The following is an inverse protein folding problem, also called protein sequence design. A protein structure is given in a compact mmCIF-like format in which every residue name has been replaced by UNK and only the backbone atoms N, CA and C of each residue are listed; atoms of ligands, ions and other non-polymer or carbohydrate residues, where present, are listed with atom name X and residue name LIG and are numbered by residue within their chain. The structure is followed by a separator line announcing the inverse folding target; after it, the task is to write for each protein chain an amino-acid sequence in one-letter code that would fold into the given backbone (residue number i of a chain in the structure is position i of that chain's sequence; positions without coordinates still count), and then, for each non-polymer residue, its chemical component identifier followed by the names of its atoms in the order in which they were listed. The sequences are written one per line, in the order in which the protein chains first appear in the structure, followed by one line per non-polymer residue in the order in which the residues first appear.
data_IF_259706922872
#
_entry.id   IF_259706922872
#
_cell.length_a   1.000
_cell.length_b   1.000
_cell.length_c   1.000
_cell.angle_alpha   90.00
_cell.angle_beta   90.00
_cell.angle_gamma   90.00
#
_symmetry.space_group_name_H-M   'P 1'
#
loop_
_entity.id
_entity.type
_entity.pdbx_description
1 polymer ?
#
# COMPACT_ATOMS: atom_id res chain seq x y z
N UNK A 1 -10.61 -22.85 -4.27
CA UNK A 1 -11.36 -21.62 -4.21
C UNK A 1 -12.22 -21.73 -3.79
N UNK A 2 -12.76 -20.52 -3.18
CA UNK A 2 -14.15 -20.35 -2.55
C UNK A 2 -15.12 -20.12 -3.55
N UNK A 3 -16.34 -21.32 -3.50
CA UNK A 3 -17.27 -21.07 -4.57
C UNK A 3 -18.38 -20.39 -4.31
N UNK A 4 -18.46 -19.45 -3.66
CA UNK A 4 -19.21 -18.25 -3.34
C UNK A 4 -18.59 -17.13 -2.23
N UNK A 5 -18.60 -15.85 -2.89
CA UNK A 5 -18.28 -14.41 -2.28
C UNK A 5 -19.31 -13.73 -1.08
N UNK A 6 -18.64 -14.14 0.25
CA UNK A 6 -19.57 -13.26 0.94
C UNK A 6 -20.21 -11.63 0.74
N UNK A 7 -20.96 -11.81 1.01
CA UNK A 7 -22.01 -10.42 0.76
C UNK A 7 -22.58 -9.74 1.97
N UNK A 8 -22.33 -10.64 2.82
CA UNK A 8 -22.34 -10.54 4.65
C UNK A 8 -21.08 -10.67 5.37
N UNK A 9 -21.11 -9.79 6.33
CA UNK A 9 -20.16 -9.83 7.42
C UNK A 9 -20.29 -11.31 8.14
N UNK A 10 -21.03 -11.84 8.27
CA UNK A 10 -21.28 -12.82 8.92
C UNK A 10 -21.14 -14.31 7.74
N UNK A 11 -21.44 -14.06 6.45
CA UNK A 11 -21.31 -15.31 5.66
C UNK A 11 -19.58 -15.04 5.81
N UNK A 12 -18.78 -13.74 5.58
CA UNK A 12 -17.12 -13.63 5.51
C UNK A 12 -17.08 -14.48 6.50
N UNK A 13 -17.22 -14.14 8.42
CA UNK A 13 -16.69 -14.77 9.58
C UNK A 13 -16.99 -15.98 9.67
N UNK A 14 -17.87 -16.84 9.19
CA UNK A 14 -18.58 -18.34 8.87
C UNK A 14 -17.12 -18.80 7.74
N UNK A 15 -16.69 -18.19 6.97
CA UNK A 15 -15.51 -18.43 5.90
C UNK A 15 -14.14 -18.74 6.50
N UNK A 16 -14.23 -17.35 7.28
CA UNK A 16 -12.81 -17.52 7.85
C UNK A 16 -12.86 -18.12 9.23
N UNK A 17 -13.92 -18.60 10.09
CA UNK A 17 -13.84 -20.22 11.07
C UNK A 17 -13.56 -21.41 10.19
N UNK A 18 -14.24 -21.76 9.22
CA UNK A 18 -14.18 -22.94 8.21
C UNK A 18 -12.62 -22.48 7.38
N UNK A 19 -11.75 -21.59 7.51
CA UNK A 19 -9.94 -21.31 6.97
C UNK A 19 -10.39 -21.55 5.48
N UNK A 20 -11.17 -20.40 5.09
CA UNK A 20 -11.39 -20.74 3.64
C UNK A 20 -11.60 -19.24 3.32
N UNK A 21 -11.19 -18.48 3.75
CA UNK A 21 -10.90 -17.00 3.83
C UNK A 21 -9.92 -16.47 4.87
N UNK A 22 -8.61 -15.71 4.58
CA UNK A 22 -8.05 -15.13 4.94
C UNK A 22 -7.57 -13.68 5.08
N UNK A 23 -6.97 -13.14 5.76
CA UNK A 23 -6.68 -12.25 6.02
C UNK A 23 -5.65 -11.48 4.72
N UNK A 24 -5.56 -10.38 4.14
CA UNK A 24 -4.75 -10.31 2.59
C UNK A 24 -3.80 -10.14 3.07
N UNK A 25 -2.49 -10.67 2.14
CA UNK A 25 -1.10 -10.14 2.69
C UNK A 25 -0.74 -10.33 3.72
N UNK A 26 -0.88 -11.24 4.64
CA UNK A 26 -0.44 -10.97 5.85
C UNK A 26 1.42 -11.28 6.56
N UNK A 27 1.99 -11.33 4.83
CA UNK A 27 3.53 -10.93 5.41
C UNK A 27 3.84 -9.54 4.84
N UNK A 28 2.88 -8.92 4.09
CA UNK A 28 3.36 -7.65 3.55
C UNK A 28 2.67 -6.27 5.12
N UNK A 29 3.77 -6.53 6.12
CA UNK A 29 2.79 -5.67 7.24
C UNK A 29 3.34 -4.31 6.80
N UNK A 30 4.07 -3.79 5.80
CA UNK A 30 3.87 -2.78 5.26
C UNK A 30 2.34 -1.85 4.66
N UNK A 31 2.10 -2.73 3.59
CA UNK A 31 0.81 -2.81 2.75
C UNK A 31 -0.41 -3.16 3.44
N UNK A 32 -0.50 -3.20 4.81
CA UNK A 32 -1.59 -3.71 4.95
C UNK A 32 -1.41 -3.84 7.12
N UNK A 33 -0.38 -3.03 7.38
CA UNK A 33 -0.36 -3.17 8.62
C UNK A 33 -0.92 -2.32 9.66
N UNK A 34 -1.47 -1.08 9.03
CA UNK A 34 -1.93 -0.01 9.96
C UNK A 34 -3.33 -0.55 9.67
N UNK A 35 -4.11 -1.47 8.93
CA UNK A 35 -5.30 -1.69 9.08
C UNK A 35 -5.70 -2.19 10.40
N UNK A 36 -6.69 -2.30 11.14
CA UNK A 36 -6.99 -2.44 12.44
C UNK A 36 -8.39 -3.44 12.59
N UNK A 37 -7.01 -5.14 11.56
CA UNK A 37 -8.47 -5.65 11.65
C UNK A 37 -9.06 -6.73 12.26
N UNK A 38 -8.21 -6.05 14.10
CA UNK A 38 -8.74 -7.27 15.34
C UNK A 38 -10.74 -5.95 15.52
N UNK A 39 -10.01 -5.14 15.77
CA UNK A 39 -11.27 -3.40 15.83
C UNK A 39 -12.26 -3.69 15.44
N UNK A 40 -12.02 -4.30 14.06
CA UNK A 40 -12.95 -4.52 13.07
C UNK A 40 -13.97 -5.33 12.91
N UNK A 41 -13.39 -6.38 13.37
CA UNK A 41 -14.11 -7.78 13.14
C UNK A 41 -14.50 -7.87 14.45
N UNK A 42 -13.91 -7.16 15.74
CA UNK A 42 -14.56 -7.75 17.03
C UNK A 42 -15.14 -6.37 18.02
N UNK A 43 -14.93 -5.41 17.40
CA UNK A 43 -14.98 -3.99 18.04
C UNK A 43 -15.75 -2.97 17.40
N UNK A 44 -15.68 -2.35 16.26
CA UNK A 44 -16.37 -1.57 15.05
C UNK A 44 -18.04 -2.64 14.91
N UNK A 45 -19.41 -1.59 14.93
CA UNK A 45 -20.48 -1.66 14.15
C UNK A 45 -20.54 -1.07 12.59
N UNK A 46 -21.26 -1.64 12.26
CA UNK A 46 -22.04 -1.10 11.10
C UNK A 46 -21.92 0.52 10.70
N UNK A 47 -21.14 0.94 9.80
CA UNK A 47 -21.17 2.43 9.72
C UNK A 47 -20.30 3.49 10.36
N UNK A 48 -19.58 2.67 11.73
CA UNK A 48 -18.90 3.29 12.25
C UNK A 48 -17.51 3.52 11.17
N UNK A 49 -16.83 4.94 11.89
CA UNK A 49 -15.61 5.30 10.99
C UNK A 49 -14.70 5.18 12.17
N UNK A 50 -13.64 4.60 12.67
CA UNK A 50 -12.78 4.19 13.50
C UNK A 50 -11.67 5.06 12.70
N UNK A 51 -11.25 6.11 13.56
CA UNK A 51 -9.81 7.29 13.25
C UNK A 51 -8.81 6.75 13.12
N UNK A 52 -7.69 6.49 12.19
CA UNK A 52 -6.60 5.27 12.57
C UNK A 52 -5.46 6.43 13.58
N UNK A 53 -4.89 5.92 14.43
CA UNK A 53 -4.23 6.86 15.46
C UNK A 53 -2.82 7.06 14.71
N UNK A 54 -2.18 6.26 14.21
CA UNK A 54 -0.91 6.67 13.02
C UNK A 54 -0.86 5.77 11.61
N UNK A 55 -0.13 5.70 10.78
CA UNK A 55 0.45 4.43 9.80
C UNK A 55 1.51 4.74 9.94
N UNK A 56 1.99 3.23 10.01
CA UNK A 56 3.14 1.99 10.43
C UNK A 56 3.80 2.22 9.41
N UNK A 57 3.55 2.54 8.11
CA UNK A 57 4.16 1.94 6.82
C UNK A 57 4.00 3.82 5.55
N UNK A 58 4.67 4.37 4.98
CA UNK A 58 4.51 4.87 3.69
C UNK A 58 4.00 4.15 2.46
N UNK A 59 4.07 2.34 2.76
CA UNK A 59 3.77 1.58 2.18
C UNK A 59 2.35 1.46 2.28
N UNK A 60 1.63 2.00 2.85
CA UNK A 60 0.38 1.85 3.54
C UNK A 60 -0.82 1.30 1.92
N UNK A 61 -1.46 0.58 1.20
CA UNK A 61 -2.52 0.58 0.36
C UNK A 61 -3.83 -0.10 0.48
N UNK A 62 -4.31 0.88 1.36
CA UNK A 62 -5.58 0.64 2.13
C UNK A 62 -6.99 0.80 0.48
N UNK A 63 -7.72 0.09 0.72
CA UNK A 63 -8.71 0.56 -0.31
C UNK A 63 -9.16 1.70 0.39
N UNK A 64 -9.72 2.44 -0.34
CA UNK A 64 -10.14 4.06 0.30
C UNK A 64 -11.84 4.58 -0.77
N UNK A 65 -12.77 5.01 0.25
CA UNK A 65 -13.17 5.73 -0.19
C UNK A 65 -13.57 7.24 0.06
N UNK A 66 -13.61 8.21 -0.43
CA UNK A 66 -13.06 9.52 -0.16
C UNK A 66 -14.40 10.51 -0.88
N UNK A 67 -13.96 11.47 -0.54
CA UNK A 67 -15.20 12.53 -1.15
C UNK A 67 -14.20 13.22 -2.59
N UNK A 68 -15.14 13.02 -3.63
CA UNK A 68 -14.94 13.92 -5.18
C UNK A 68 -14.66 15.18 -4.70
N UNK A 69 -13.81 16.01 -4.75
CA UNK A 69 -13.74 17.17 -4.27
C UNK A 69 -12.64 18.17 -5.30
N UNK A 70 -12.55 19.57 -5.38
CA UNK A 70 -11.61 20.20 -6.28
C UNK A 70 -10.19 19.86 -5.12
N UNK A 71 -10.47 19.63 -4.04
CA UNK A 71 -9.27 19.74 -3.41
C UNK A 71 -8.14 18.61 -3.17
N UNK A 72 -9.18 17.25 -3.63
CA UNK A 72 -8.62 16.30 -3.81
C UNK A 72 -7.50 16.10 -4.89
N UNK A 73 -6.28 15.50 -3.93
CA UNK A 73 -4.89 15.37 -4.96
C UNK A 73 -4.77 14.53 -6.24
N UNK A 74 -4.51 14.87 -7.56
CA UNK A 74 -4.83 13.89 -8.69
C UNK A 74 -3.99 12.45 -8.23
N UNK A 75 -4.27 11.49 -8.88
CA UNK A 75 -3.57 10.37 -9.12
C UNK A 75 -2.02 10.64 -9.85
N UNK A 76 -0.95 10.41 -9.11
CA UNK A 76 0.46 10.36 -10.27
C UNK A 76 0.75 9.42 -11.16
N UNK A 77 0.73 9.90 -12.17
CA UNK A 77 0.50 9.44 -14.01
C UNK A 77 1.62 8.53 -14.29
N UNK A 78 2.61 8.93 -13.69
CA UNK A 78 3.96 8.59 -13.64
C UNK A 78 3.96 6.95 -13.43
N UNK A 79 3.62 7.12 -12.02
CA UNK A 79 3.54 5.27 -11.69
C UNK A 79 2.25 4.87 -12.16
N UNK A 80 2.73 3.71 -13.06
CA UNK A 80 1.21 3.21 -13.70
C UNK A 80 1.90 1.47 -13.93
N UNK A 81 1.32 0.69 -14.53
CA UNK A 81 1.28 -0.80 -13.95
C UNK A 81 1.24 -1.58 -12.95
N UNK A 82 2.36 -2.07 -12.58
CA UNK A 82 2.25 -2.46 -11.13
C UNK A 82 3.02 -2.03 -9.90
N UNK A 83 2.79 -2.20 -8.61
CA UNK A 83 3.37 -0.87 -7.54
C UNK A 83 3.37 0.40 -7.69
N UNK A 84 3.18 1.08 -6.27
CA UNK A 84 3.69 2.55 -6.01
C UNK A 84 2.45 3.05 -6.20
N UNK A 85 1.80 2.78 -7.52
CA UNK A 85 0.22 4.13 -7.46
C UNK A 85 -0.35 4.42 -6.31
N UNK A 86 -0.81 2.78 -5.49
CA UNK A 86 -1.55 3.47 -4.13
C UNK A 86 -0.87 3.65 -3.40
N UNK A 87 0.58 3.65 -2.97
CA UNK A 87 1.07 4.28 -1.98
C UNK A 87 1.53 5.78 -2.17
N UNK A 88 1.80 6.12 -3.25
CA UNK A 88 1.96 7.56 -3.68
C UNK A 88 0.97 8.27 -3.30
N UNK A 89 -0.42 8.29 -3.98
CA UNK A 89 -1.55 8.61 -3.85
C UNK A 89 -1.88 8.87 -2.16
N UNK A 90 -1.50 7.75 -1.25
CA UNK A 90 -2.05 7.53 -0.05
C UNK A 90 -0.89 8.97 0.76
N UNK A 91 0.14 8.22 0.45
CA UNK A 91 1.14 9.35 0.66
C UNK A 91 0.84 11.03 0.68
N UNK A 92 0.24 11.40 -0.38
CA UNK A 92 0.07 12.67 -0.92
C UNK A 92 -1.34 12.87 -0.06
N UNK A 93 -2.29 12.17 -0.24
CA UNK A 93 -3.52 12.05 0.93
C UNK A 93 -3.05 12.37 1.94
N UNK A 94 -2.55 11.81 2.66
CA UNK A 94 -1.61 12.05 4.28
C UNK A 94 -1.14 13.37 4.22
N UNK A 95 -0.87 13.98 3.67
CA UNK A 95 0.42 15.27 3.55
C UNK A 95 -0.31 16.57 3.45
N UNK A 96 -1.74 16.50 2.81
CA UNK A 96 -2.62 17.37 2.35
C UNK A 96 -3.50 17.29 2.83
N UNK A 97 -3.56 16.41 4.20
CA UNK A 97 -4.63 16.73 5.19
C UNK A 97 -5.75 16.09 5.79
N UNK A 98 -5.61 15.06 4.96
CA UNK A 98 -6.88 14.25 4.60
C UNK A 98 -6.62 13.16 6.32
N UNK A 99 -7.53 12.89 6.56
CA UNK A 99 -7.69 11.77 8.18
C UNK A 99 -8.41 10.51 7.28
N UNK A 100 -7.81 9.78 7.93
CA UNK A 100 -7.88 8.18 7.52
C UNK A 100 -8.84 7.45 8.57
N UNK A 101 -9.68 7.09 8.13
CA UNK A 101 -11.04 6.48 9.26
C UNK A 101 -11.04 4.57 8.54
N UNK A 102 -11.06 4.04 9.43
CA UNK A 102 -11.59 2.43 8.62
C UNK A 102 -13.33 2.49 8.75
N UNK A 103 -13.90 2.12 8.14
CA UNK A 103 -15.18 1.76 7.93
C UNK A 103 -15.82 0.56 8.59
N UNK A 104 -16.44 0.65 9.44
CA UNK A 104 -17.12 -0.62 9.90
C UNK A 104 -18.23 -1.32 8.82
N UNK A 105 -18.19 -2.51 9.44
CA UNK A 105 -19.28 -3.64 8.15
C UNK A 105 -18.60 -3.78 6.79
N UNK A 106 -18.02 -2.94 6.48
CA UNK A 106 -17.46 -2.66 4.97
C UNK A 106 -15.90 -3.98 4.87
N UNK A 107 -16.21 -4.81 3.66
CA UNK A 107 -14.99 -5.45 3.28
C UNK A 107 -14.98 -5.23 1.85
N UNK A 108 -13.68 -6.08 1.48
CA UNK A 108 -13.28 -6.29 0.28
C UNK A 108 -12.58 -7.54 0.10
N UNK A 109 -12.64 -8.68 -0.80
CA UNK A 109 -12.76 -9.87 -1.14
C UNK A 109 -11.11 -9.75 -2.14
N UNK A 110 -9.86 -9.91 -1.87
CA UNK A 110 -9.25 -10.49 -2.96
C UNK A 110 -9.30 -11.80 -3.39
N UNK A 111 -9.74 -12.13 -4.92
CA UNK A 111 -9.74 -13.64 -5.19
C UNK A 111 -8.41 -13.70 -5.53
N UNK A 112 -8.16 -14.81 -5.39
CA UNK A 112 -6.34 -15.55 -6.01
C UNK A 112 -6.83 -15.45 -7.80
N UNK A 113 -5.46 -15.16 -8.11
CA UNK A 113 -5.41 -14.82 -9.43
C UNK A 113 -4.15 -15.08 -9.94
N UNK A 114 -3.80 -15.79 -10.98
CA UNK A 114 -2.39 -15.70 -11.75
C UNK A 114 -1.95 -14.34 -11.73
N UNK A 115 -0.51 -14.61 -11.89
CA UNK A 115 0.32 -13.01 -11.82
C UNK A 115 -0.23 -12.62 -13.17
N UNK A 116 -0.06 -11.04 -12.98
CA UNK A 116 -0.41 -10.28 -14.16
C UNK A 116 0.79 -10.31 -15.10
N UNK A 117 0.43 -10.02 -16.10
CA UNK A 117 2.24 -9.42 -16.85
C UNK A 117 2.34 -8.55 -16.56
N UNK A 118 2.11 -7.56 -15.77
CA UNK A 118 2.64 -6.18 -15.20
C UNK A 118 3.27 -6.77 -13.96
N UNK A 119 3.02 -7.74 -13.55
CA UNK A 119 3.75 -8.28 -11.89
C UNK A 119 5.14 -9.27 -12.38
N UNK A 120 4.69 -9.99 -13.55
CA UNK A 120 5.92 -10.40 -14.17
C UNK A 120 6.76 -9.63 -14.53
N UNK A 121 6.69 -8.20 -15.39
CA UNK A 121 7.73 -7.51 -15.77
C UNK A 121 8.14 -6.75 -14.28
N UNK A 122 7.26 -6.53 -13.72
CA UNK A 122 7.96 -6.14 -12.20
C UNK A 122 9.12 -6.73 -11.71
N UNK A 123 8.69 -8.11 -11.81
CA UNK A 123 9.70 -9.27 -10.67
C UNK A 123 10.81 -9.52 -11.72
N UNK A 124 11.21 -8.91 -12.93
CA UNK A 124 12.38 -8.99 -13.75
C UNK A 124 13.30 -8.07 -13.02
N UNK A 125 14.63 -8.93 -12.47
CA UNK A 125 15.56 -8.33 -12.13
C UNK A 125 16.70 -9.22 -12.70
N UNK A 126 18.39 -8.13 -12.42
CA UNK A 126 19.15 -8.70 -12.74
C UNK A 126 20.07 -10.09 -12.27
N UNK A 127 20.30 -10.89 -12.67
CA UNK A 127 20.98 -12.06 -12.37
C UNK A 127 22.02 -11.83 -10.85
N UNK A 128 22.39 -10.39 -11.22
CA UNK A 128 23.50 -10.23 -10.16
C UNK A 128 22.75 -9.75 -8.53
N UNK A 129 21.58 -9.66 -8.50
CA UNK A 129 20.24 -9.07 -7.36
C UNK A 129 19.87 -10.51 -6.63
N UNK A 130 20.01 -11.81 -7.68
CA UNK A 130 19.92 -13.07 -6.60
C UNK A 130 20.60 -13.34 -5.57
N UNK A 131 20.11 -13.24 -4.41
CA UNK A 131 20.47 -13.96 -3.22
C UNK A 131 21.51 -12.42 -2.67
N UNK A 132 21.55 -11.45 -3.19
CA UNK A 132 22.05 -9.93 -2.42
C UNK A 132 20.95 -8.93 -2.81
N UNK A 133 21.57 -8.18 -1.56
CA UNK A 133 20.34 -7.07 -1.08
C UNK A 133 20.71 -6.10 -1.98
N UNK A 134 19.99 -5.57 -3.41
CA UNK A 134 20.13 -4.77 -4.74
C UNK A 134 20.76 -3.52 -4.21
N UNK A 135 20.70 -2.96 -3.23
CA UNK A 135 21.44 -1.83 -3.00
C UNK A 135 23.02 -1.91 -2.71
N UNK A 136 23.47 -3.31 -2.27
CA UNK A 136 25.18 -3.30 -2.59
C UNK A 136 25.46 -4.06 -3.70
N UNK A 137 24.65 -3.77 -5.45
CA UNK A 137 25.20 -4.42 -6.22
C UNK A 137 25.17 -3.36 -7.26
N UNK A 138 26.65 -3.27 -7.23
CA UNK A 138 27.72 -2.47 -8.30
C UNK A 138 26.94 -2.53 -9.33
N UNK A 139 27.43 -1.55 -10.54
CA UNK A 139 27.31 -2.08 -11.92
C UNK A 139 26.32 -2.27 -12.60
N UNK A 140 24.74 -2.05 -12.22
CA UNK A 140 23.90 -2.14 -12.82
C UNK A 140 22.69 -1.23 -13.21
N UNK A 141 22.59 -1.18 -14.46
CA UNK A 141 21.45 -0.02 -15.15
C UNK A 141 20.53 -0.37 -14.49
N UNK A 142 19.78 -0.11 -13.50
CA UNK A 142 18.24 -0.08 -12.98
C UNK A 142 17.35 0.67 -13.99
N UNK A 143 17.89 1.54 -14.84
CA UNK A 143 17.33 1.70 -16.06
C UNK A 143 16.76 0.64 -16.92
N UNK A 144 17.43 -0.20 -16.64
CA UNK A 144 16.88 -1.37 -17.45
C UNK A 144 15.52 -2.13 -17.24
N UNK A 145 15.36 -1.84 -15.91
CA UNK A 145 14.26 -2.62 -15.54
C UNK A 145 12.92 -1.71 -14.99
N UNK A 146 12.41 -2.14 -15.33
CA UNK A 146 10.63 -1.36 -14.56
C UNK A 146 10.71 -1.13 -13.13
N UNK A 147 10.89 -1.95 -12.71
CA UNK A 147 11.10 -1.66 -10.70
C UNK A 147 11.97 -0.83 -10.71
N UNK A 148 13.26 -0.76 -11.09
CA UNK A 148 14.58 0.34 -10.76
C UNK A 148 13.95 2.03 -11.42
N UNK A 149 13.35 1.85 -12.63
CA UNK A 149 12.41 3.35 -13.15
C UNK A 149 11.53 3.51 -12.26
N UNK A 150 10.40 2.80 -11.45
CA UNK A 150 9.59 3.32 -10.83
C UNK A 150 10.50 3.35 -9.24
N UNK A 151 11.26 3.25 -8.77
CA UNK A 151 12.10 3.64 -7.64
C UNK A 151 12.69 4.83 -7.97
N UNK A 152 13.71 5.23 -9.29
CA UNK A 152 13.91 6.48 -9.45
C UNK A 152 12.90 7.59 -9.07
N UNK A 153 11.65 7.37 -9.96
CA UNK A 153 10.51 7.87 -10.00
C UNK A 153 10.00 8.10 -8.66
N UNK A 154 10.20 7.26 -7.86
CA UNK A 154 9.61 7.46 -6.33
C UNK A 154 10.22 8.25 -5.24
N UNK A 155 11.60 8.10 -5.78
CA UNK A 155 12.29 9.15 -5.01
C UNK A 155 12.21 10.78 -5.75
N UNK A 156 12.26 11.11 -6.93
CA UNK A 156 11.89 12.37 -7.19
C UNK A 156 10.52 12.59 -6.25
N UNK A 157 9.51 11.90 -6.82
CA UNK A 157 8.00 12.15 -6.26
C UNK A 157 7.80 12.57 -4.77
N UNK A 158 8.87 11.92 -4.08
CA UNK A 158 9.15 12.24 -2.50
C UNK A 158 9.86 13.47 -2.07
N UNK A 159 10.72 14.12 -2.91
CA UNK A 159 11.47 14.62 -3.13
C UNK A 159 10.14 16.28 -2.96
N UNK A 160 9.71 16.04 -4.65
CA UNK A 160 8.73 17.13 -4.72
C UNK A 160 7.65 17.15 -3.22
N UNK A 161 7.37 15.93 -3.17
CA UNK A 161 5.83 16.57 -2.06
C UNK A 161 7.04 16.58 -0.89
N UNK A 162 8.35 16.39 -0.55
CA UNK A 162 8.40 17.37 0.54
C UNK A 162 9.06 18.45 0.16
N UNK A 163 8.95 19.04 -1.15
CA UNK A 163 9.39 20.88 -0.83
C UNK A 163 8.04 21.54 -1.01
N UNK A 164 7.14 20.78 -2.16
CA UNK A 164 6.12 21.49 -3.01
C UNK A 164 5.05 21.57 -2.40
N UNK A 165 4.79 20.43 -1.45
CA UNK A 165 3.42 19.97 -0.82
C UNK A 165 3.33 20.82 0.50
N UNK A 166 2.77 21.16 1.03
CA UNK A 166 2.51 21.71 2.47
C UNK A 166 2.25 20.65 2.86
N UNK A 167 2.86 20.39 4.14
CA UNK A 167 2.72 19.32 5.43
C UNK A 167 1.63 19.82 5.60
N UNK A 168 0.71 19.15 5.94
CA UNK A 168 -0.73 19.56 6.36
C UNK A 168 -1.32 18.19 7.53
N UNK A 169 -0.22 17.72 7.49
CA UNK A 169 -0.87 15.81 7.84
C UNK A 169 -1.21 15.82 9.06
N UNK A 170 -2.72 14.90 9.59
CA UNK A 170 -3.23 15.29 10.58
C UNK A 170 -3.19 13.56 11.53
N UNK A 171 -2.54 13.09 10.31
CA UNK A 171 -2.07 11.61 11.04
C UNK A 171 -0.70 11.00 10.68
N UNK A 172 -0.06 11.16 11.64
CA UNK A 172 1.42 10.93 11.30
C UNK A 172 1.86 9.30 11.43
N UNK A 173 2.98 9.43 10.90
CA UNK A 173 3.51 7.81 10.72
C UNK A 173 4.30 6.67 12.63
N UNK A 174 3.46 6.13 12.42
CA UNK A 174 3.72 5.74 13.95
C UNK A 174 5.49 5.65 14.53
N UNK A 175 6.13 6.09 15.24
CA UNK A 175 7.31 6.09 15.45
C UNK A 175 7.66 4.99 15.43
N UNK A 176 7.38 4.10 15.48
CA UNK A 176 7.88 2.75 15.04
C UNK A 176 8.08 2.38 13.37
N UNK A 177 7.09 3.09 12.77
CA UNK A 177 7.11 2.51 11.26
C UNK A 177 8.18 2.34 10.44
N UNK A 178 7.84 1.36 9.23
CA UNK A 178 8.89 0.39 8.54
C UNK A 178 9.48 1.57 7.81
N UNK A 179 10.80 1.61 8.03
CA UNK A 179 11.71 1.92 7.24
C UNK A 179 11.78 1.27 5.69
N UNK A 180 11.23 2.00 4.62
CA UNK A 180 10.70 1.53 3.81
C UNK A 180 11.71 1.70 2.62
N UNK A 181 12.48 2.49 2.83
CA UNK A 181 13.75 2.34 1.92
C UNK A 181 14.65 1.63 1.63
N UNK A 182 15.01 0.81 2.89
CA UNK A 182 15.49 -0.24 2.78
C UNK A 182 15.20 -1.59 1.60
N UNK A 183 14.12 -1.23 0.67
CA UNK A 183 13.53 -1.93 -0.29
C UNK A 183 13.57 -1.54 -2.02
N UNK A 184 14.12 -0.27 -1.50
CA UNK A 184 14.41 0.15 -2.70
C UNK A 184 15.38 -0.30 -3.44
N UNK A 185 15.89 -0.43 -5.14
CA UNK A 185 17.06 -0.80 -5.72
C UNK A 185 17.66 -0.10 -5.92
N UNK A 186 17.11 1.31 -5.97
CA UNK A 186 18.11 2.70 -6.43
C UNK A 186 18.25 3.29 -5.12
N UNK A 187 19.38 3.47 -4.84
CA UNK A 187 19.86 4.74 -3.82
C UNK A 187 19.17 6.27 -4.11
N UNK A 188 19.22 6.55 -2.55
CA UNK A 188 19.12 8.24 -2.52
C UNK A 188 19.87 8.99 -3.19
N UNK A 189 21.19 9.08 -3.72
CA UNK A 189 22.49 9.56 -3.74
C UNK A 189 22.32 10.77 -2.84
#
# INVERSE_FOLDING_TARGET
NIPVMPSTQEELFNLVQEKQVFMFDPTNAGGHGSTLYKEWAMEQYVGDLLELPCIKSNRYEPYLAFRYCEELPPFQEQFNGYGKNKMTWVMQLRQTGYKFAQLGGAFVIHYPHLDSSSRLEWNKAPKQVRGHTPKKVHDVDWKKYKRGINDAIFIQFREWLRSDVKDTSRVLLCDDAQDDDAKLWVDRD
#
